data_IF_586613575720
#
_entry.id   IF_586613575720
#
_cell.length_a   1.000
_cell.length_b   1.000
_cell.length_c   1.000
_cell.angle_alpha   90.00
_cell.angle_beta   90.00
_cell.angle_gamma   90.00
#
_symmetry.space_group_name_H-M   'P 1'
#
loop_
_entity.id
_entity.type
_entity.pdbx_description
1 polymer ?
#
# COMPACT_ATOMS: atom_id res chain seq x y z
N UNK A 1 2.24 78.60 4.89
CA UNK A 1 2.00 77.52 5.76
C UNK A 1 2.03 76.54 4.78
N UNK A 2 2.71 75.78 5.03
CA UNK A 2 3.13 74.55 4.02
C UNK A 2 2.84 73.16 4.73
N UNK A 3 1.62 72.35 3.78
CA UNK A 3 1.61 71.30 4.36
C UNK A 3 2.11 70.23 3.93
N UNK A 4 2.75 69.15 4.94
CA UNK A 4 3.71 68.01 4.74
C UNK A 4 2.75 67.02 4.73
N UNK A 5 2.55 66.29 3.50
CA UNK A 5 1.88 65.68 3.41
C UNK A 5 2.59 63.84 3.28
N UNK A 6 2.62 63.28 4.78
CA UNK A 6 3.44 62.06 4.97
C UNK A 6 2.55 60.71 4.24
N UNK A 7 3.82 60.19 3.36
CA UNK A 7 3.48 58.96 2.57
C UNK A 7 3.63 57.60 3.51
N UNK A 8 2.47 57.19 3.83
CA UNK A 8 2.39 55.66 5.10
C UNK A 8 2.89 54.46 3.52
N UNK A 9 3.74 54.16 3.57
CA UNK A 9 3.77 52.76 2.61
C UNK A 9 3.43 51.70 3.33
N UNK A 10 2.52 51.07 3.20
CA UNK A 10 1.65 49.75 3.38
C UNK A 10 2.70 48.86 2.58
N UNK A 11 3.09 48.50 3.47
CA UNK A 11 4.45 46.58 2.86
C UNK A 11 3.59 45.94 2.88
N UNK A 12 2.44 45.46 1.67
CA UNK A 12 1.84 44.10 1.97
C UNK A 12 3.10 43.42 1.40
N UNK A 13 3.00 42.47 2.79
CA UNK A 13 3.61 41.02 2.68
C UNK A 13 2.95 39.84 1.92
N UNK A 14 3.23 39.77 1.14
CA UNK A 14 2.40 38.49 0.62
C UNK A 14 3.42 37.61 1.31
N UNK A 15 2.85 36.54 1.84
CA UNK A 15 3.38 35.11 2.08
C UNK A 15 2.71 34.34 1.50
N UNK A 16 4.06 33.92 0.67
CA UNK A 16 4.36 32.75 -0.13
C UNK A 16 4.05 31.71 0.60
N UNK A 17 2.92 31.31 0.81
CA UNK A 17 2.81 29.66 1.36
C UNK A 17 2.84 28.77 -0.17
N UNK A 18 4.26 28.68 -0.30
CA UNK A 18 4.59 27.34 -1.03
C UNK A 18 4.41 26.40 -0.49
N UNK A 19 2.86 25.94 -0.98
CA UNK A 19 2.30 24.77 -0.83
C UNK A 19 3.29 24.14 -1.87
N UNK A 20 3.84 22.80 -1.45
CA UNK A 20 5.21 21.88 -1.91
C UNK A 20 4.54 21.13 -3.03
N UNK A 21 4.53 21.76 -3.67
CA UNK A 21 3.75 20.83 -4.85
C UNK A 21 3.99 19.03 -4.92
N UNK A 22 2.89 18.52 -4.96
CA UNK A 22 3.26 16.69 -4.94
C UNK A 22 3.33 16.43 -6.02
N UNK A 23 4.59 15.61 -6.17
CA UNK A 23 5.26 14.91 -7.33
C UNK A 23 4.09 14.30 -7.96
N UNK A 24 3.95 14.24 -9.25
CA UNK A 24 3.06 13.41 -10.24
C UNK A 24 3.83 12.42 -11.07
N UNK A 25 3.15 11.95 -11.72
CA UNK A 25 4.14 10.26 -12.68
C UNK A 25 2.60 10.84 -13.73
N UNK A 26 2.62 10.61 -14.88
CA UNK A 26 1.91 10.25 -15.51
C UNK A 26 2.27 9.15 -16.38
N UNK A 27 1.46 7.43 -17.03
CA UNK A 27 1.87 6.50 -17.45
C UNK A 27 1.19 5.83 -17.88
N UNK A 28 1.60 4.93 -18.74
CA UNK A 28 0.90 3.72 -19.25
C UNK A 28 1.52 2.18 -18.56
N UNK A 29 0.22 1.52 -17.90
CA UNK A 29 0.93 0.29 -17.72
C UNK A 29 0.13 -0.77 -18.29
N UNK A 30 1.13 -1.53 -18.76
CA UNK A 30 0.63 -2.80 -19.56
C UNK A 30 0.78 -4.22 -18.89
N UNK A 31 -0.25 -4.43 -18.54
CA UNK A 31 -0.38 -5.93 -17.19
C UNK A 31 -0.86 -7.32 -18.02
N UNK A 32 0.52 -8.04 -18.49
CA UNK A 32 0.08 -9.00 -19.23
C UNK A 32 0.92 -10.09 -18.65
N UNK A 33 0.04 -11.17 -18.22
CA UNK A 33 0.31 -12.81 -17.53
C UNK A 33 0.13 -13.67 -18.53
N UNK A 34 0.50 -14.91 -18.38
CA UNK A 34 -0.27 -16.67 -18.81
C UNK A 34 -0.22 -17.64 -17.87
N UNK A 35 -1.16 -18.04 -18.05
CA UNK A 35 -1.72 -19.17 -16.86
C UNK A 35 -1.30 -20.40 -17.96
N UNK A 36 -0.57 -21.20 -17.19
CA UNK A 36 0.05 -22.53 -17.95
C UNK A 36 -1.00 -23.29 -17.13
N UNK A 37 -1.58 -24.04 -18.09
CA UNK A 37 -2.53 -25.31 -17.31
C UNK A 37 -1.44 -26.54 -17.48
N UNK A 38 -1.66 -27.08 -15.91
CA UNK A 38 -1.47 -28.61 -15.22
C UNK A 38 -2.07 -29.35 -15.63
N UNK A 39 -3.68 -29.37 -15.63
CA UNK A 39 -4.14 -30.87 -15.92
C UNK A 39 -5.57 -30.25 -16.92
N UNK A 40 -5.21 -30.76 -18.20
CA UNK A 40 -5.95 -30.48 -19.41
C UNK A 40 -7.44 -30.88 -19.06
N UNK A 41 -8.19 -30.70 -19.62
CA UNK A 41 -9.82 -30.65 -19.80
C UNK A 41 -10.57 -30.62 -18.54
N UNK A 42 -9.99 -29.94 -17.62
CA UNK A 42 -10.21 -29.69 -16.09
C UNK A 42 -11.17 -28.00 -16.11
N UNK A 43 -12.27 -27.76 -15.76
CA UNK A 43 -12.17 -26.41 -14.92
C UNK A 43 -11.16 -25.32 -15.41
N UNK A 44 -11.55 -24.33 -15.76
CA UNK A 44 -10.55 -22.81 -15.23
C UNK A 44 -11.25 -21.82 -14.64
N UNK A 45 -10.91 -21.39 -13.34
CA UNK A 45 -11.22 -20.05 -13.06
C UNK A 45 -9.78 -19.37 -12.81
N UNK A 46 -9.72 -18.15 -13.32
CA UNK A 46 -8.53 -16.91 -13.32
C UNK A 46 -9.62 -15.93 -12.76
N UNK A 47 -8.67 -15.57 -11.19
CA UNK A 47 -8.76 -14.02 -11.10
C UNK A 47 -7.98 -12.96 -10.49
N UNK A 48 -7.96 -12.21 -11.10
CA UNK A 48 -6.46 -10.67 -11.10
C UNK A 48 -7.04 -9.77 -10.59
N UNK A 49 -6.52 -8.78 -9.87
CA UNK A 49 -6.89 -7.80 -9.38
C UNK A 49 -7.00 -6.70 -10.59
N UNK A 50 -7.94 -5.66 -10.31
CA UNK A 50 -7.94 -4.52 -11.25
C UNK A 50 -7.47 -3.19 -10.59
N UNK A 51 -6.72 -2.69 -11.24
CA UNK A 51 -5.97 -1.25 -10.42
C UNK A 51 -7.16 -0.26 -10.08
N UNK A 52 -7.23 -0.02 -8.94
CA UNK A 52 -8.18 1.56 -8.56
C UNK A 52 -7.79 2.59 -8.88
N UNK A 53 -9.04 3.50 -8.68
CA UNK A 53 -8.57 4.96 -8.51
C UNK A 53 -9.16 4.94 -6.58
N UNK A 54 -8.07 5.92 -6.59
CA UNK A 54 -8.19 6.67 -5.25
C UNK A 54 -8.01 8.36 -5.27
N UNK A 55 -7.76 8.39 -4.06
CA UNK A 55 -7.10 10.29 -3.93
C UNK A 55 -5.65 10.51 -4.32
N UNK A 56 -4.82 9.80 -4.43
CA UNK A 56 -3.77 9.74 -4.69
C UNK A 56 -3.15 8.99 -6.20
N UNK A 57 -4.28 8.23 -6.79
CA UNK A 57 -4.18 7.72 -8.54
C UNK A 57 -5.68 7.95 -8.70
N UNK A 58 -5.47 8.09 -10.47
CA UNK A 58 -6.63 8.13 -11.31
C UNK A 58 -6.24 7.36 -12.22
N UNK A 59 -6.98 6.13 -12.37
CA UNK A 59 -6.56 4.62 -13.46
C UNK A 59 -7.60 4.87 -14.32
N UNK A 60 -7.42 4.28 -15.62
CA UNK A 60 -8.81 4.10 -16.73
C UNK A 60 -8.44 3.14 -16.93
N UNK A 61 -9.06 2.02 -17.44
CA UNK A 61 -8.76 0.70 -18.15
C UNK A 61 -8.82 1.14 -19.70
N UNK A 62 -7.48 1.31 -20.38
CA UNK A 62 -7.96 1.71 -22.11
C UNK A 62 -8.23 0.58 -22.48
N UNK A 63 -7.53 -0.66 -22.55
CA UNK A 63 -8.14 -2.40 -23.08
C UNK A 63 -8.03 -3.57 -22.19
N UNK A 64 -8.96 -4.10 -22.75
CA UNK A 64 -8.60 -5.46 -21.79
C UNK A 64 -8.49 -6.55 -22.69
N UNK A 65 -8.09 -7.65 -22.66
CA UNK A 65 -8.37 -8.63 -23.58
C UNK A 65 -7.79 -9.90 -23.27
N UNK A 66 -8.21 -11.29 -23.73
CA UNK A 66 -8.19 -12.88 -23.16
C UNK A 66 -8.32 -13.43 -23.89
N UNK A 67 -7.39 -14.80 -23.87
CA UNK A 67 -8.24 -16.46 -24.44
C UNK A 67 -9.61 -16.75 -23.54
N UNK A 68 -9.78 -16.09 -22.75
CA UNK A 68 -11.36 -15.93 -22.52
C UNK A 68 -11.71 -14.86 -21.81
N UNK A 69 -13.21 -14.66 -21.93
CA UNK A 69 -14.13 -13.30 -21.77
C UNK A 69 -13.78 -12.78 -20.09
N UNK A 70 -13.73 -11.83 -19.77
CA UNK A 70 -13.34 -10.81 -18.94
C UNK A 70 -14.69 -9.91 -18.47
N UNK A 71 -14.95 -10.74 -16.91
CA UNK A 71 -15.75 -9.78 -16.21
C UNK A 71 -15.25 -9.18 -15.33
N UNK A 72 -15.43 -7.97 -14.48
CA UNK A 72 -15.15 -7.67 -13.79
C UNK A 72 -16.65 -7.82 -12.39
N UNK A 73 -15.27 -8.49 -11.09
CA UNK A 73 -16.06 -8.72 -10.08
C UNK A 73 -15.83 -7.92 -8.74
N UNK A 74 -16.36 -7.48 -7.65
CA UNK A 74 -16.09 -7.26 -6.59
C UNK A 74 -16.02 -8.50 -5.76
N UNK A 75 -14.74 -8.32 -4.79
CA UNK A 75 -14.68 -9.13 -3.67
C UNK A 75 -15.63 -8.47 -2.40
N UNK A 76 -16.52 -9.60 -1.60
CA UNK A 76 -17.34 -8.86 -0.68
C UNK A 76 -16.68 -8.20 0.84
N UNK A 77 -15.93 -8.95 1.04
CA UNK A 77 -14.85 -8.76 1.90
C UNK A 77 -13.72 -7.37 2.32
N UNK A 78 -13.36 -7.11 1.47
CA UNK A 78 -12.42 -5.73 1.53
C UNK A 78 -12.59 -5.00 0.19
N UNK A 79 -13.47 -5.55 -0.55
CA UNK A 79 -14.21 -4.65 -1.75
C UNK A 79 -13.43 -4.32 -2.91
N UNK A 80 -12.47 -5.26 -3.32
CA UNK A 80 -10.98 -5.18 -4.02
C UNK A 80 -12.01 -5.87 -5.45
N UNK A 81 -11.74 -4.93 -6.27
CA UNK A 81 -12.18 -5.21 -8.16
C UNK A 81 -10.93 -5.94 -8.39
N UNK A 82 -11.55 -7.12 -9.27
CA UNK A 82 -10.96 -8.40 -9.82
C UNK A 82 -11.43 -8.54 -11.42
N UNK A 83 -10.26 -8.95 -12.48
CA UNK A 83 -10.75 -9.65 -13.21
C UNK A 83 -11.31 -10.79 -13.43
N UNK A 84 -12.45 -11.76 -13.66
CA UNK A 84 -12.74 -12.96 -13.63
C UNK A 84 -12.79 -13.60 -14.84
N UNK A 85 -12.28 -14.68 -14.93
CA UNK A 85 -12.53 -15.71 -16.71
C UNK A 85 -12.94 -16.48 -16.25
N UNK A 86 -13.00 -17.73 -17.03
CA UNK A 86 -14.38 -19.42 -16.91
C UNK A 86 -13.98 -19.67 -17.90
N UNK A 87 -14.01 -21.01 -18.03
CA UNK A 87 -14.02 -22.34 -18.74
C UNK A 87 -14.29 -23.56 -17.85
N UNK A 88 -15.30 -24.16 -18.48
CA UNK A 88 -16.40 -25.19 -17.45
C UNK A 88 -15.02 -26.19 -17.99
N UNK A 89 -13.90 -26.15 -19.33
CA UNK A 89 -12.91 -27.08 -19.80
C UNK A 89 -11.29 -26.41 -20.37
N UNK A 90 -10.73 -26.57 -19.62
CA UNK A 90 -9.38 -25.77 -20.62
C UNK A 90 -9.41 -26.79 -21.58
N UNK A 91 -9.04 -25.87 -22.77
CA UNK A 91 -8.19 -27.31 -24.03
C UNK A 91 -7.13 -26.41 -24.57
N UNK A 92 -6.77 -25.19 -23.94
CA UNK A 92 -5.11 -25.25 -24.93
C UNK A 92 -4.21 -25.22 -23.47
N UNK A 93 -2.55 -25.25 -23.90
CA UNK A 93 -2.08 -25.12 -22.71
C UNK A 93 -1.53 -24.14 -22.51
N UNK A 94 -2.08 -23.30 -23.32
CA UNK A 94 -1.72 -21.51 -22.09
C UNK A 94 -3.23 -20.97 -22.60
N UNK A 95 -3.13 -19.67 -21.28
CA UNK A 95 -4.10 -18.31 -21.47
C UNK A 95 -3.62 -17.24 -21.12
N UNK A 96 -3.82 -16.49 -22.06
CA UNK A 96 -3.29 -15.32 -21.88
C UNK A 96 -4.04 -14.33 -21.48
N UNK A 97 -3.42 -13.32 -20.83
CA UNK A 97 -4.67 -12.08 -20.58
C UNK A 97 -3.70 -10.95 -20.38
N UNK A 98 -4.02 -9.94 -21.11
CA UNK A 98 -3.58 -8.20 -21.11
C UNK A 98 -4.45 -7.09 -20.37
N UNK A 99 -4.27 -6.16 -19.52
CA UNK A 99 -4.89 -5.37 -19.87
C UNK A 99 -3.94 -4.11 -19.95
N UNK A 100 -4.54 -2.58 -20.60
CA UNK A 100 -3.74 -1.34 -20.43
C UNK A 100 -4.41 -0.75 -19.46
N UNK A 101 -3.85 -0.15 -18.88
CA UNK A 101 -3.89 1.20 -17.63
C UNK A 101 -3.47 2.51 -18.23
N UNK A 102 -4.16 3.61 -18.59
CA UNK A 102 -3.59 5.07 -18.04
C UNK A 102 -3.99 5.49 -16.59
N UNK A 103 -2.62 5.86 -15.91
CA UNK A 103 -2.31 6.08 -14.67
C UNK A 103 -1.91 7.47 -14.47
N UNK A 104 -2.34 8.15 -13.78
CA UNK A 104 -1.83 9.28 -13.24
C UNK A 104 -1.83 9.28 -11.50
N UNK A 105 -0.42 9.12 -11.36
CA UNK A 105 -0.17 8.75 -9.39
C UNK A 105 0.44 10.28 -9.59
N UNK A 106 -0.04 10.73 -8.24
CA UNK A 106 0.28 11.39 -7.05
C UNK A 106 1.43 10.63 -5.95
N UNK A 107 2.36 11.66 -5.93
CA UNK A 107 3.06 11.03 -4.73
C UNK A 107 2.22 11.63 -3.29
N UNK A 108 1.99 10.29 -2.26
CA UNK A 108 1.33 9.99 -1.23
C UNK A 108 2.57 10.71 0.56
N UNK A 109 2.44 11.29 0.62
CA UNK A 109 3.42 11.85 1.84
C UNK A 109 2.71 11.51 2.94
N UNK A 110 3.05 10.91 3.73
CA UNK A 110 2.87 10.94 4.96
C UNK A 110 2.72 12.32 6.12
N UNK A 111 3.04 13.66 5.58
CA UNK A 111 2.89 14.87 6.16
C UNK A 111 1.50 15.40 5.51
N UNK A 112 1.27 15.20 4.39
CA UNK A 112 0.20 15.64 3.52
C UNK A 112 -1.12 14.78 3.59
N UNK A 113 -1.24 13.57 4.36
CA UNK A 113 -2.44 12.76 4.46
C UNK A 113 -3.49 13.91 4.84
N UNK A 114 -4.74 13.84 3.24
CA UNK A 114 -5.70 14.21 3.69
C UNK A 114 -7.01 13.14 3.99
N UNK A 115 -7.29 14.23 5.09
CA UNK A 115 -8.53 13.27 5.95
C UNK A 115 -9.60 12.55 5.15
N UNK A 116 -9.31 11.61 5.05
CA UNK A 116 -10.34 10.41 4.37
C UNK A 116 -11.36 10.02 5.24
N UNK A 117 -12.18 10.40 5.65
CA UNK A 117 -13.33 9.98 6.80
C UNK A 117 -13.88 8.85 6.53
N UNK A 118 -13.10 7.58 6.81
CA UNK A 118 -13.48 6.40 7.01
C UNK A 118 -14.77 5.99 7.90
N UNK A 119 -15.97 5.16 7.93
CA UNK A 119 -16.72 4.97 9.09
C UNK A 119 -16.20 4.36 9.67
N UNK A 120 -16.95 4.04 10.92
CA UNK A 120 -16.37 3.04 12.23
C UNK A 120 -16.70 1.57 11.35
N UNK A 121 -17.92 1.75 10.53
CA UNK A 121 -17.84 0.67 9.96
C UNK A 121 -17.11 -0.27 9.32
N UNK A 122 -16.20 0.43 8.30
CA UNK A 122 -15.32 0.10 7.57
C UNK A 122 -14.01 -0.19 8.54
N UNK A 123 -13.84 0.63 9.11
CA UNK A 123 -12.66 0.70 10.12
C UNK A 123 -12.48 -1.07 11.25
N UNK A 124 -13.59 -1.18 11.30
CA UNK A 124 -13.94 -2.40 12.35
C UNK A 124 -13.25 -3.76 11.29
N UNK A 125 -13.38 -3.99 9.73
CA UNK A 125 -12.79 -4.96 9.14
C UNK A 125 -11.23 -4.71 9.28
N UNK A 126 -10.77 -3.65 8.98
CA UNK A 126 -9.45 -3.28 9.28
C UNK A 126 -8.46 -3.67 10.88
N UNK A 127 -9.40 -4.17 12.07
CA UNK A 127 -8.91 -4.05 13.66
C UNK A 127 -9.45 -5.85 14.11
N UNK A 128 -9.75 -6.57 12.26
CA UNK A 128 -9.76 -8.08 12.84
C UNK A 128 -8.92 -9.15 12.68
N UNK A 129 -7.82 -10.07 13.21
CA UNK A 129 -6.96 -11.02 12.75
C UNK A 129 -7.35 -11.36 11.33
N UNK A 130 -6.54 -11.94 10.72
CA UNK A 130 -5.93 -12.37 9.40
C UNK A 130 -5.50 -14.14 9.58
N UNK A 131 -5.66 -14.93 9.02
CA UNK A 131 -5.21 -16.13 9.29
C UNK A 131 -3.99 -16.05 9.40
N UNK A 132 -2.85 -15.26 8.84
CA UNK A 132 -1.63 -15.14 9.19
C UNK A 132 -1.13 -14.02 9.78
N UNK A 133 -1.76 -13.79 10.14
CA UNK A 133 -1.82 -11.89 10.93
C UNK A 133 -2.65 -11.88 12.21
N UNK A 134 -2.27 -12.42 12.95
CA UNK A 134 -2.50 -12.90 14.35
C UNK A 134 -2.47 -11.29 15.31
N UNK A 135 -3.60 -10.89 16.27
CA UNK A 135 -3.81 -9.52 16.70
C UNK A 135 -3.34 -10.00 18.32
N UNK A 136 -2.54 -11.51 18.73
CA UNK A 136 -2.60 -11.53 20.19
C UNK A 136 -1.46 -12.79 20.11
N UNK A 137 -1.08 -12.95 21.26
CA UNK A 137 0.33 -13.28 21.42
C UNK A 137 1.47 -12.59 20.84
N UNK A 138 2.59 -13.24 20.56
CA UNK A 138 3.86 -12.82 20.48
C UNK A 138 3.56 -11.30 19.82
N UNK A 139 3.18 -11.10 18.74
CA UNK A 139 2.58 -9.48 18.21
C UNK A 139 2.42 -8.51 18.83
N UNK A 140 1.20 -9.51 19.54
CA UNK A 140 0.98 -8.31 20.67
C UNK A 140 1.51 -7.97 21.65
N UNK A 141 2.37 -8.87 22.31
CA UNK A 141 3.10 -8.61 23.35
C UNK A 141 4.65 -7.69 22.98
N UNK A 142 4.89 -7.48 21.66
CA UNK A 142 5.91 -6.75 20.63
C UNK A 142 5.27 -5.89 20.93
N UNK A 143 4.28 -5.12 20.15
CA UNK A 143 3.49 -4.16 20.56
C UNK A 143 3.37 -3.61 21.63
N UNK A 144 2.85 -3.90 22.89
CA UNK A 144 2.98 -3.44 24.27
C UNK A 144 4.04 -2.95 25.03
N UNK A 145 5.20 -4.07 24.56
CA UNK A 145 6.44 -3.27 24.48
C UNK A 145 7.22 -1.98 24.16
N UNK A 146 6.85 -1.44 22.81
CA UNK A 146 6.63 -0.67 22.26
C UNK A 146 5.88 0.91 22.89
N UNK A 147 4.91 0.44 23.45
CA UNK A 147 3.60 1.47 24.00
C UNK A 147 3.84 2.00 25.15
N UNK A 148 4.21 3.39 25.05
CA UNK A 148 4.46 4.06 26.62
C UNK A 148 2.49 5.34 26.85
N UNK A 149 2.33 4.97 28.07
CA UNK A 149 1.42 6.10 28.68
C UNK A 149 1.39 7.02 27.68
N UNK A 150 0.08 7.37 27.10
CA UNK A 150 -0.43 8.82 26.36
C UNK A 150 0.33 8.62 25.25
N UNK A 151 0.74 7.81 24.77
CA UNK A 151 0.87 7.76 23.16
C UNK A 151 -0.40 8.17 22.40
N UNK A 152 -0.11 8.99 21.25
CA UNK A 152 -1.08 9.00 20.34
C UNK A 152 -0.76 7.83 19.46
N UNK A 153 -2.26 7.29 18.63
CA UNK A 153 -2.52 6.34 17.88
C UNK A 153 -0.81 6.15 16.58
N UNK A 154 -0.83 7.72 16.19
CA UNK A 154 0.18 8.08 15.60
C UNK A 154 1.39 8.03 16.27
N UNK A 155 1.69 7.95 17.32
CA UNK A 155 2.86 8.07 18.06
C UNK A 155 3.52 6.24 18.05
N UNK A 156 2.02 5.86 18.84
CA UNK A 156 2.24 4.13 18.16
C UNK A 156 2.38 3.13 17.04
N UNK A 157 2.00 3.97 16.10
CA UNK A 157 2.42 3.38 14.85
C UNK A 157 4.21 3.97 14.33
N UNK A 158 4.16 4.99 14.79
CA UNK A 158 5.80 5.26 14.82
C UNK A 158 6.92 4.29 15.62
N UNK A 159 6.32 4.19 16.62
CA UNK A 159 7.07 2.84 17.40
C UNK A 159 6.58 1.80 16.77
N UNK A 160 6.07 1.20 16.21
CA UNK A 160 5.84 -0.23 15.85
C UNK A 160 6.64 -0.26 14.07
N UNK A 161 6.65 0.68 13.40
CA UNK A 161 7.48 1.07 12.09
C UNK A 161 8.75 0.84 12.90
N UNK A 162 9.36 1.91 13.64
CA UNK A 162 10.31 1.78 14.51
C UNK A 162 11.23 0.85 14.80
N UNK A 163 10.32 -0.15 15.58
CA UNK A 163 10.45 -1.20 15.98
C UNK A 163 10.89 -2.49 14.72
N UNK A 164 9.89 -2.28 13.29
CA UNK A 164 10.20 -3.38 12.87
C UNK A 164 11.63 -2.80 11.64
N UNK A 165 11.26 -1.75 11.45
CA UNK A 165 12.55 -1.44 10.47
C UNK A 165 14.15 -1.81 11.15
N UNK A 166 14.23 -2.11 12.99
CA UNK A 166 15.19 -1.82 13.57
C UNK A 166 15.67 -3.64 13.26
N UNK A 167 14.12 -4.30 13.70
CA UNK A 167 14.51 -6.08 14.05
C UNK A 167 14.43 -6.85 12.93
N UNK A 168 13.75 -6.36 12.02
CA UNK A 168 13.73 -7.22 10.36
C UNK A 168 14.81 -6.86 9.04
N UNK A 169 15.00 -7.85 8.33
CA UNK A 169 15.99 -7.88 7.15
C UNK A 169 15.40 -7.94 6.28
N UNK A 170 15.80 -7.05 4.91
CA UNK A 170 15.30 -7.50 3.90
C UNK A 170 16.11 -8.86 3.15
N UNK A 171 15.65 -9.89 3.60
CA UNK A 171 16.52 -10.57 2.99
C UNK A 171 15.43 -11.95 2.30
N UNK A 172 15.45 -12.64 1.24
CA UNK A 172 14.81 -13.69 0.80
C UNK A 172 15.31 -14.93 0.68
N UNK A 173 16.75 -15.32 1.04
CA UNK A 173 17.41 -16.46 1.11
C UNK A 173 16.33 -17.84 2.59
N UNK A 174 16.24 -19.14 2.08
CA UNK A 174 16.12 -19.90 2.66
C UNK A 174 14.55 -19.99 2.05
N UNK A 175 13.42 -20.44 3.51
CA UNK A 175 12.29 -20.81 2.85
C UNK A 175 11.34 -20.03 4.01
N UNK A 176 9.99 -19.84 4.21
CA UNK A 176 9.15 -19.48 4.76
C UNK A 176 8.59 -18.07 4.62
N UNK A 177 9.60 -17.21 3.84
CA UNK A 177 9.59 -15.77 3.51
C UNK A 177 8.42 -15.35 2.66
N UNK A 178 7.57 -14.30 2.05
CA UNK A 178 6.93 -14.24 1.37
C UNK A 178 5.76 -14.39 1.41
N UNK A 179 5.24 -14.81 2.81
CA UNK A 179 4.11 -15.25 2.98
C UNK A 179 2.77 -14.41 3.75
N UNK A 180 3.51 -13.36 4.20
CA UNK A 180 3.01 -12.83 5.21
C UNK A 180 2.42 -13.07 6.66
N UNK A 181 3.84 -14.02 6.97
CA UNK A 181 2.88 -14.90 8.56
C UNK A 181 4.04 -14.81 9.71
N UNK A 182 3.28 -13.61 10.35
CA UNK A 182 3.39 -12.73 11.33
C UNK A 182 4.60 -13.58 12.52
N UNK A 183 3.94 -14.48 12.64
CA UNK A 183 4.64 -15.61 13.78
C UNK A 183 5.85 -15.71 12.82
N UNK A 184 6.03 -16.70 12.01
CA UNK A 184 7.35 -16.84 11.23
C UNK A 184 8.13 -15.35 11.50
N UNK A 185 7.95 -14.19 10.95
CA UNK A 185 8.53 -12.86 10.62
C UNK A 185 9.22 -12.51 11.69
N UNK A 186 8.35 -12.59 13.05
CA UNK A 186 9.05 -12.28 14.25
C UNK A 186 10.13 -13.03 14.88
N UNK A 187 9.75 -14.27 14.04
CA UNK A 187 10.98 -15.68 14.73
C UNK A 187 12.39 -15.37 13.92
N UNK A 188 11.95 -15.47 12.43
CA UNK A 188 13.08 -15.05 11.28
C UNK A 188 13.66 -13.87 11.48
N UNK A 189 12.76 -12.75 11.74
CA UNK A 189 13.17 -11.21 11.49
C UNK A 189 14.17 -11.12 10.17
N UNK A 190 13.48 -11.62 9.02
CA UNK A 190 13.83 -11.44 7.82
C UNK A 190 12.63 -11.79 7.00
N UNK A 191 12.55 -11.48 5.63
CA UNK A 191 11.89 -11.81 5.02
C UNK A 191 11.23 -10.51 3.52
N UNK A 192 10.23 -10.57 3.19
CA UNK A 192 10.04 -9.41 1.82
C UNK A 192 9.34 -8.25 2.41
N UNK A 193 8.82 -7.69 1.43
CA UNK A 193 8.04 -6.36 1.74
C UNK A 193 6.43 -7.03 2.43
N UNK A 194 5.91 -7.90 2.23
CA UNK A 194 4.83 -8.90 2.72
C UNK A 194 5.08 -9.25 4.12
N UNK A 195 6.14 -9.39 4.41
CA UNK A 195 6.84 -10.21 5.68
C UNK A 195 6.76 -8.79 6.83
N UNK A 196 7.42 -8.09 6.38
CA UNK A 196 7.47 -6.90 7.28
C UNK A 196 6.12 -6.18 7.25
N UNK A 197 5.42 -6.08 6.53
CA UNK A 197 4.09 -5.26 6.76
C UNK A 197 3.05 -6.14 7.41
N UNK A 198 3.31 -7.22 7.73
CA UNK A 198 2.39 -8.46 8.17
C UNK A 198 2.49 -8.07 9.75
N UNK A 199 3.80 -7.92 9.98
CA UNK A 199 4.02 -7.90 11.48
C UNK A 199 3.76 -6.23 12.07
N UNK A 200 4.21 -4.71 11.15
CA UNK A 200 3.66 -4.06 11.46
C UNK A 200 1.98 -3.80 11.72
N UNK A 201 0.97 -4.63 11.02
CA UNK A 201 -0.42 -4.37 10.72
C UNK A 201 -0.57 -5.82 12.24
N UNK A 202 -0.52 -6.26 12.01
CA UNK A 202 -0.60 -7.25 13.56
C UNK A 202 -0.74 -6.68 14.94
N UNK A 203 0.98 -5.60 15.08
CA UNK A 203 1.31 -4.99 15.89
C UNK A 203 0.12 -3.53 16.17
N UNK A 204 -0.42 -3.20 14.73
CA UNK A 204 -1.39 -2.01 15.03
C UNK A 204 -2.66 -2.24 15.58
N UNK A 205 -2.98 -3.30 14.59
CA UNK A 205 -4.14 -4.08 15.00
C UNK A 205 -4.54 -4.42 16.18
N UNK A 206 -3.05 -5.10 17.34
CA UNK A 206 -3.41 -5.60 18.64
C UNK A 206 -3.72 -4.36 19.39
N UNK A 207 -2.79 -3.10 19.15
CA UNK A 207 -3.24 -2.00 20.06
C UNK A 207 -4.66 -0.97 19.58
N UNK A 208 -5.38 -2.00 18.84
CA UNK A 208 -7.03 -1.27 18.25
C UNK A 208 -6.62 -0.14 17.01
N UNK A 209 -5.28 -0.36 16.43
CA UNK A 209 -4.90 0.91 15.47
C UNK A 209 -5.48 -0.06 13.98
N UNK A 210 -6.69 0.77 13.38
CA UNK A 210 -7.00 -0.16 11.88
C UNK A 210 -5.60 0.27 11.02
N UNK A 211 -5.23 -1.24 10.74
CA UNK A 211 -4.55 -1.07 9.40
C UNK A 211 -4.67 -1.97 8.66
N UNK A 212 -4.14 -1.95 7.18
CA UNK A 212 -4.55 -2.79 6.17
C UNK A 212 -3.49 -3.02 5.07
N UNK A 213 -3.10 -3.75 4.42
CA UNK A 213 -2.21 -4.39 3.49
C UNK A 213 -2.59 -3.64 1.91
N UNK A 214 -1.72 -2.89 1.24
CA UNK A 214 -1.66 -2.58 0.04
C UNK A 214 -1.05 -2.94 -0.99
N UNK A 215 -1.23 -3.69 -1.76
CA UNK A 215 -0.33 -3.86 -3.06
C UNK A 215 -0.97 -3.57 -4.13
N UNK A 216 0.67 -3.50 -4.96
CA UNK A 216 0.59 -2.58 -6.60
C UNK A 216 2.02 -2.61 -7.22
N UNK A 217 2.80 -2.01 -7.24
CA UNK A 217 3.80 -2.18 -8.10
C UNK A 217 5.08 -0.86 -8.23
N UNK A 218 6.19 -1.03 -7.57
CA UNK A 218 7.02 0.03 -7.00
C UNK A 218 7.62 0.49 -9.23
N UNK A 219 7.67 1.65 -9.08
CA UNK A 219 7.79 2.54 -10.45
C UNK A 219 9.32 2.33 -9.97
N UNK A 220 10.20 2.23 -11.35
CA UNK A 220 11.81 2.54 -11.14
C UNK A 220 11.61 4.14 -11.25
N UNK A 221 12.36 4.93 -10.21
CA UNK A 221 13.04 5.76 -9.88
C UNK A 221 13.72 6.80 -11.62
N UNK A 222 13.16 8.03 -12.07
CA UNK A 222 15.00 8.14 -12.85
C UNK A 222 14.39 7.30 -14.62
N UNK A 223 13.71 5.99 -14.74
CA UNK A 223 13.13 5.41 -15.81
C UNK A 223 12.19 6.14 -16.13
N UNK A 224 11.72 6.13 -18.00
CA UNK A 224 10.15 6.64 -18.91
C UNK A 224 9.85 5.53 -18.98
N UNK A 225 10.56 4.30 -19.10
CA UNK A 225 9.54 2.85 -19.66
C UNK A 225 10.61 1.61 -19.05
N UNK A 226 9.97 0.76 -18.84
CA UNK A 226 10.60 -0.73 -18.65
C UNK A 226 9.93 -1.71 -17.94
N UNK A 227 10.40 -2.47 -17.70
CA UNK A 227 9.89 -3.94 -17.35
C UNK A 227 9.92 -3.65 -15.90
N UNK A 228 8.68 -4.12 -14.82
CA UNK A 228 8.17 -4.20 -13.61
C UNK A 228 8.72 -5.66 -13.26
N UNK A 229 9.48 -5.89 -12.51
CA UNK A 229 10.05 -7.32 -12.24
C UNK A 229 9.09 -8.59 -11.31
N UNK A 230 8.27 -7.51 -10.18
CA UNK A 230 7.39 -7.81 -9.78
C UNK A 230 6.05 -6.69 -8.85
N UNK A 231 5.02 -8.00 -8.12
CA UNK A 231 4.62 -6.86 -7.02
C UNK A 231 5.40 -6.41 -6.07
N UNK A 232 4.81 -4.98 -5.59
CA UNK A 232 5.27 -4.09 -4.17
C UNK A 232 4.32 -4.31 -3.46
N UNK A 233 4.05 -4.19 -2.04
CA UNK A 233 3.14 -3.93 -1.60
C UNK A 233 3.98 -3.05 0.05
N UNK A 234 2.87 -2.49 0.90
CA UNK A 234 3.17 -1.87 1.49
C UNK A 234 1.63 -1.53 2.93
N UNK A 235 1.73 -0.46 3.73
CA UNK A 235 0.88 -0.88 4.50
C UNK A 235 0.65 0.66 4.75
N UNK A 236 -0.56 0.93 5.37
CA UNK A 236 -1.74 2.12 5.34
C UNK A 236 -2.30 1.37 7.44
N UNK A 237 -1.94 2.74 8.18
CA UNK A 237 -2.65 2.72 9.41
C UNK A 237 -3.45 3.94 9.36
N UNK A 238 -4.84 3.74 10.31
CA UNK A 238 -5.67 4.98 10.21
C UNK A 238 -5.35 5.75 11.73
N UNK A 239 -5.29 6.82 11.33
CA UNK A 239 -5.51 7.95 12.76
C UNK A 239 -6.74 8.52 12.59
N UNK A 240 -7.64 9.33 13.95
CA UNK A 240 -9.10 9.75 13.58
C UNK A 240 -8.40 11.04 13.03
N UNK A 241 -7.23 12.18 13.42
CA UNK A 241 -7.01 13.09 12.98
C UNK A 241 -6.51 13.33 11.92
N UNK A 242 -5.91 12.47 11.20
CA UNK A 242 -5.28 12.03 9.49
C UNK A 242 -5.89 11.33 8.20
N UNK A 243 -6.97 10.07 9.01
CA UNK A 243 -7.55 9.58 8.00
C UNK A 243 -6.40 8.14 7.85
N UNK A 244 -5.75 7.76 6.49
CA UNK A 244 -5.13 6.55 6.50
C UNK A 244 -3.69 6.93 6.04
N UNK A 245 -2.98 6.59 7.19
CA UNK A 245 -1.27 6.95 6.81
C UNK A 245 -0.54 5.72 6.41
N UNK A 246 0.46 5.76 5.27
CA UNK A 246 1.32 4.93 4.80
C UNK A 246 2.51 4.77 5.48
N UNK A 247 2.72 3.44 5.24
CA UNK A 247 4.45 3.18 5.75
C UNK A 247 4.95 2.14 4.67
N UNK A 248 5.93 2.47 4.31
CA UNK A 248 6.81 1.01 3.17
C UNK A 248 8.00 0.87 4.03
N UNK A 249 7.92 0.39 5.22
CA UNK A 249 8.97 -0.12 6.14
C UNK A 249 9.97 -0.94 5.51
N UNK A 250 9.68 -1.46 4.37
CA UNK A 250 10.65 -2.80 3.55
C UNK A 250 11.72 -1.76 2.46
N UNK A 251 10.81 -0.48 1.74
CA UNK A 251 11.82 0.38 1.25
C UNK A 251 12.78 1.11 2.19
N UNK A 252 12.09 1.83 3.23
CA UNK A 252 12.92 2.18 3.96
C UNK A 252 14.52 1.69 4.75
N UNK A 253 14.09 0.16 4.89
CA UNK A 253 15.11 -0.76 5.06
C UNK A 253 16.15 -1.09 4.06
N UNK A 254 15.90 -0.59 2.82
CA UNK A 254 16.60 -0.69 1.81
C UNK A 254 17.58 0.96 1.14
N UNK A 255 16.12 1.44 1.89
CA UNK A 255 17.26 3.18 1.42
C UNK A 255 17.05 3.96 3.39
N UNK A 256 18.28 3.50 3.74
CA UNK A 256 18.18 4.14 5.20
C UNK A 256 18.42 5.78 5.08
N UNK A 257 18.75 6.02 4.28
CA UNK A 257 18.83 7.61 4.15
C UNK A 257 17.56 8.07 3.90
N UNK A 258 16.54 7.23 3.60
CA UNK A 258 14.89 8.15 3.48
C UNK A 258 14.36 7.39 4.01
N UNK A 259 14.57 6.72 5.09
CA UNK A 259 13.67 6.23 6.19
C UNK A 259 12.56 7.24 7.01
N UNK A 260 12.83 8.48 6.84
CA UNK A 260 11.77 9.48 7.74
C UNK A 260 10.66 9.61 6.12
N UNK A 261 10.80 9.14 5.02
CA UNK A 261 10.16 9.35 3.97
C UNK A 261 9.13 8.26 3.90
N UNK A 262 9.54 7.47 4.24
CA UNK A 262 8.56 5.77 3.81
C UNK A 262 7.93 5.69 4.87
#
# INVERSE_FOLDING_TARGET
MSRRISAVSLLLLCGLCAFAQSKSRHFELNYSFTVRITDPGKPLDVWFPVAQSDQFQQVKVLSKSGDLSLKETTEPEYGNKMFYAHTDRATQPEYHFTVKYDVVRLEHLAAVSLKTPASDKDLQRFLQADKLVPIIGKPAELATAQVKPGMSDLDKGRAFYDYTFATMRYDKTGTGWGRGDTLWACDAKHGNCTDFHSVFISMARSQKIPARFEMGLSLPEGQNSGQIAGYHCWAEFYTRDRGWFPVDISEAWKHQEKKDYF
#
